data_IF_364994864567
#
_entry.id   IF_364994864567
#
_cell.length_a   1.000
_cell.length_b   1.000
_cell.length_c   1.000
_cell.angle_alpha   90.00
_cell.angle_beta   90.00
_cell.angle_gamma   90.00
#
_symmetry.space_group_name_H-M   'P 1'
#
loop_
_entity.id
_entity.type
_entity.pdbx_description
1 polymer ?
#
# COMPACT_ATOMS: atom_id res chain seq x y z
N UNK A 1 -10.56 16.80 9.55
CA UNK A 1 -10.14 15.34 9.04
C UNK A 1 -8.48 15.77 8.21
N UNK A 2 -7.43 15.32 8.86
CA UNK A 2 -6.07 15.54 8.14
C UNK A 2 -6.22 15.67 6.71
N UNK A 3 -5.83 16.58 6.24
CA UNK A 3 -5.27 16.79 4.30
C UNK A 3 -4.49 15.44 4.43
N UNK A 4 -4.70 14.54 3.93
CA UNK A 4 -3.78 13.37 3.31
C UNK A 4 -3.22 13.99 1.76
N UNK A 5 -2.01 13.59 1.79
CA UNK A 5 -1.43 14.32 0.89
C UNK A 5 -1.42 13.02 -0.13
N UNK A 6 -0.93 13.09 -1.28
CA UNK A 6 -0.67 12.22 -2.56
C UNK A 6 0.12 11.46 -2.34
N UNK A 7 1.44 11.15 -1.42
CA UNK A 7 2.54 10.28 -1.37
C UNK A 7 2.09 9.04 -0.67
N UNK A 8 2.93 8.35 -0.94
CA UNK A 8 2.73 6.62 -0.45
C UNK A 8 2.14 5.95 0.69
N UNK A 9 3.03 7.55 1.16
CA UNK A 9 2.95 7.18 3.25
C UNK A 9 2.17 8.41 3.60
N UNK A 10 1.49 9.58 3.02
CA UNK A 10 0.92 10.29 3.24
C UNK A 10 -0.48 10.39 3.48
N UNK A 11 -0.94 8.79 3.68
CA UNK A 11 -2.12 8.58 4.66
C UNK A 11 -2.38 7.86 5.96
N UNK A 12 -2.85 7.94 6.71
CA UNK A 12 -3.06 7.17 7.86
C UNK A 12 -2.69 5.87 7.47
N UNK A 13 -3.35 4.66 6.51
CA UNK A 13 -2.83 3.47 6.46
C UNK A 13 -1.79 2.77 5.81
N UNK A 14 -1.41 3.45 4.99
CA UNK A 14 -0.01 3.41 4.60
C UNK A 14 1.14 3.37 5.36
N UNK A 15 0.88 4.46 6.00
CA UNK A 15 1.89 5.23 7.28
C UNK A 15 1.65 3.93 8.18
N UNK A 16 0.55 3.70 8.99
CA UNK A 16 0.67 2.22 10.23
C UNK A 16 1.25 1.11 9.43
N UNK A 17 1.12 0.44 8.34
CA UNK A 17 1.69 -0.63 7.99
C UNK A 17 2.92 -0.97 7.43
N UNK A 18 3.55 0.63 6.80
CA UNK A 18 5.38 0.57 6.97
C UNK A 18 5.86 0.91 8.68
N UNK A 19 4.85 0.90 9.87
CA UNK A 19 5.70 1.22 10.61
C UNK A 19 5.57 -0.10 11.60
N UNK A 20 4.33 -0.96 11.42
CA UNK A 20 4.18 -2.11 11.90
C UNK A 20 5.31 -3.37 10.85
N UNK A 21 5.29 -2.86 9.54
CA UNK A 21 6.41 -4.06 9.05
C UNK A 21 7.82 -3.23 9.33
N UNK A 22 8.19 -2.52 10.08
CA UNK A 22 9.44 -1.97 10.37
C UNK A 22 9.63 -2.90 11.84
N UNK A 23 8.42 -2.12 12.21
CA UNK A 23 8.33 -2.87 14.20
C UNK A 23 8.94 -4.82 13.86
N UNK A 24 8.02 -4.87 12.97
CA UNK A 24 7.77 -6.87 12.82
C UNK A 24 9.26 -7.11 12.75
N UNK A 25 10.34 -6.15 11.56
CA UNK A 25 11.63 -6.77 11.59
C UNK A 25 12.82 -6.62 12.98
N UNK A 26 12.10 -5.50 13.34
CA UNK A 26 12.68 -5.09 14.39
C UNK A 26 12.80 -6.32 15.39
N UNK A 27 11.28 -6.84 15.56
CA UNK A 27 11.44 -7.93 16.54
C UNK A 27 11.91 -9.41 15.99
N UNK A 28 13.15 -9.31 15.43
CA UNK A 28 13.61 -10.57 14.36
C UNK A 28 12.41 -11.18 13.59
N UNK A 29 11.48 -11.24 13.43
CA UNK A 29 10.10 -11.73 12.30
C UNK A 29 11.22 -11.54 10.53
N UNK A 30 11.11 -12.91 9.76
CA UNK A 30 11.31 -12.95 8.19
C UNK A 30 10.40 -11.87 7.61
N UNK A 31 10.73 -11.27 6.40
CA UNK A 31 9.64 -10.58 5.68
C UNK A 31 8.65 -11.27 5.46
N UNK A 32 8.38 -12.42 4.78
CA UNK A 32 7.57 -13.36 4.65
C UNK A 32 6.37 -13.38 6.11
N UNK A 33 6.85 -13.04 7.21
CA UNK A 33 6.33 -13.74 8.48
C UNK A 33 5.75 -12.17 8.54
N UNK A 34 6.44 -11.19 9.12
CA UNK A 34 5.55 -9.73 8.97
C UNK A 34 4.54 -9.26 8.14
N UNK A 35 5.10 -10.07 6.98
CA UNK A 35 3.87 -9.65 5.95
C UNK A 35 2.62 -10.19 6.38
N UNK A 36 2.80 -11.61 6.04
CA UNK A 36 1.78 -11.94 6.68
C UNK A 36 0.94 -11.92 7.66
N UNK A 37 1.39 -11.16 9.45
CA UNK A 37 1.23 -10.72 10.11
C UNK A 37 0.35 -9.79 10.07
N UNK A 38 0.78 -8.49 9.17
CA UNK A 38 0.37 -7.18 8.55
C UNK A 38 -1.28 -7.57 7.83
N UNK A 39 -1.34 -8.66 6.85
CA UNK A 39 -2.11 -9.17 5.71
C UNK A 39 -3.48 -9.86 6.63
N UNK A 40 -2.66 -10.49 7.28
CA UNK A 40 -3.75 -11.51 8.54
C UNK A 40 -4.68 -10.28 9.23
N UNK A 41 -3.85 -9.34 10.12
CA UNK A 41 -4.63 -8.22 10.92
C UNK A 41 -5.78 -7.12 9.90
N UNK A 42 -5.29 -6.83 8.23
CA UNK A 42 -6.19 -6.58 7.66
C UNK A 42 -7.30 -7.17 7.04
N UNK A 43 -7.55 -8.13 7.16
CA UNK A 43 -7.80 -9.34 6.68
C UNK A 43 -9.26 -10.16 7.50
N UNK A 44 -8.87 -9.92 8.63
CA UNK A 44 -9.81 -10.08 10.05
C UNK A 44 -10.86 -9.25 10.04
N UNK A 45 -10.35 -7.62 9.14
CA UNK A 45 -11.62 -6.73 9.39
C UNK A 45 -12.16 -7.00 8.17
N UNK A 46 -10.87 -6.50 7.10
CA UNK A 46 -11.84 -6.10 5.85
C UNK A 46 -11.69 -6.89 4.52
N UNK A 47 -12.26 -7.41 3.69
CA UNK A 47 -12.59 -7.95 2.21
C UNK A 47 -11.83 -7.76 1.12
N UNK A 48 -10.88 -8.25 0.77
CA UNK A 48 -10.36 -7.61 -0.66
C UNK A 48 -11.15 -7.39 -1.98
N UNK A 49 -12.37 -8.06 -1.87
CA UNK A 49 -13.42 -7.86 -2.59
C UNK A 49 -14.23 -6.47 -2.81
N UNK A 50 -14.99 -6.33 -1.58
CA UNK A 50 -16.08 -5.52 -0.71
C UNK A 50 -15.30 -4.14 -0.26
N UNK A 51 -13.68 -3.99 0.39
CA UNK A 51 -12.97 -2.70 0.42
C UNK A 51 -11.82 -2.64 -0.04
N UNK A 52 -12.11 -2.32 -1.04
CA UNK A 52 -10.70 -2.32 -2.13
C UNK A 52 -10.31 -0.93 -2.18
N UNK A 53 -10.38 0.01 -1.54
CA UNK A 53 -10.12 1.32 -1.12
C UNK A 53 -8.64 0.75 -0.24
N UNK A 54 -9.41 0.22 1.31
CA UNK A 54 -8.59 0.15 2.19
C UNK A 54 -7.20 -1.00 2.04
N UNK A 55 -7.74 -2.32 1.64
CA UNK A 55 -6.91 -3.39 0.95
C UNK A 55 -5.93 -2.91 -0.11
N UNK A 56 -6.35 -1.65 -0.95
CA UNK A 56 -5.43 -0.91 -2.18
C UNK A 56 -4.50 -0.44 -0.97
N UNK A 57 -4.44 0.78 0.04
CA UNK A 57 -3.77 0.67 0.37
C UNK A 57 -2.60 0.41 1.07
N UNK A 58 -3.47 -1.01 1.72
CA UNK A 58 -2.25 -1.87 2.69
C UNK A 58 -1.00 -2.38 1.73
N UNK A 59 -1.56 -3.18 0.75
CA UNK A 59 -0.74 -3.60 -0.54
C UNK A 59 0.51 -2.25 -0.67
N UNK A 60 -0.46 -1.21 -1.74
CA UNK A 60 0.82 0.10 -2.08
C UNK A 60 1.76 -0.05 -0.44
N UNK A 61 1.23 0.00 0.45
CA UNK A 61 2.50 0.30 1.53
C UNK A 61 2.89 -0.40 2.11
N UNK A 62 2.87 -1.96 2.04
CA UNK A 62 3.62 -3.22 2.19
C UNK A 62 4.64 -3.37 0.77
N UNK A 63 4.52 -3.02 -0.74
CA UNK A 63 4.82 -2.92 -1.31
C UNK A 63 6.04 -1.65 -1.68
N UNK A 64 5.53 -1.14 -1.30
CA UNK A 64 6.32 0.29 -1.56
C UNK A 64 7.59 0.34 0.16
N UNK A 65 7.36 -0.34 1.19
CA UNK A 65 8.28 -0.29 1.73
C UNK A 65 8.99 -1.82 1.67
N UNK A 66 8.69 -2.47 1.51
CA UNK A 66 9.42 -3.71 1.11
C UNK A 66 9.74 -3.66 -0.06
N UNK A 67 10.01 -2.64 -1.36
CA UNK A 67 10.74 -1.94 -2.55
C UNK A 67 11.71 -1.23 -2.02
N UNK A 68 11.58 -0.59 -0.93
CA UNK A 68 12.76 0.58 -0.13
C UNK A 68 13.80 -0.03 0.55
N UNK A 69 13.16 -1.12 1.28
CA UNK A 69 13.99 -2.44 1.93
C UNK A 69 14.93 -3.42 0.66
N UNK A 70 14.70 -3.17 -0.42
CA UNK A 70 15.10 -4.68 -1.28
C UNK A 70 14.62 -5.98 -0.54
N UNK A 71 13.54 -5.88 -0.45
CA UNK A 71 13.23 -7.48 0.15
C UNK A 71 11.62 -7.73 -0.59
N UNK A 72 11.41 -6.97 -1.97
CA UNK A 72 9.87 -7.46 -2.00
C UNK A 72 9.29 -8.81 -2.03
N UNK A 73 8.48 -9.26 -1.85
CA UNK A 73 7.42 -10.29 -2.40
C UNK A 73 6.58 -10.01 -3.69
N UNK A 74 6.76 -11.17 -4.28
CA UNK A 74 5.73 -11.74 -5.59
C UNK A 74 4.13 -11.34 -5.35
N UNK A 75 4.27 -11.90 -4.17
CA UNK A 75 3.11 -12.15 -3.93
C UNK A 75 2.30 -10.39 -3.69
N UNK A 76 2.82 -9.64 -2.45
CA UNK A 76 2.39 -8.38 -2.46
C UNK A 76 3.04 -7.36 -3.78
N UNK A 77 3.73 -7.77 -4.32
CA UNK A 77 4.06 -6.78 -6.24
C UNK A 77 2.78 -7.30 -6.83
N UNK A 78 2.25 -8.51 -6.44
CA UNK A 78 1.41 -8.84 -7.39
C UNK A 78 -0.15 -7.91 -7.53
N UNK A 79 -0.54 -8.20 -6.52
CA UNK A 79 -1.57 -7.83 -5.68
C UNK A 79 -1.45 -5.60 -5.78
N UNK A 80 -0.53 -5.52 -5.49
CA UNK A 80 -0.59 -4.13 -5.52
C UNK A 80 -0.57 -3.38 -6.74
N UNK A 81 0.27 -4.13 -8.21
CA UNK A 81 -0.33 -4.07 -9.02
C UNK A 81 -1.49 -4.08 -9.86
N UNK A 82 -2.25 -4.99 -9.46
CA UNK A 82 -3.54 -5.45 -9.90
C UNK A 82 -4.48 -4.58 -9.27
N UNK A 83 -4.22 -3.81 -8.16
CA UNK A 83 -5.01 -2.67 -7.64
C UNK A 83 -5.06 -1.49 -7.65
N UNK A 84 -3.66 -1.53 -8.22
CA UNK A 84 -3.04 -0.08 -8.48
C UNK A 84 -3.94 -0.07 -10.14
N UNK A 85 -3.63 -1.30 -10.78
CA UNK A 85 -4.25 -0.97 -12.11
C UNK A 85 -5.88 -0.78 -12.08
N UNK A 86 -6.81 -1.56 -10.93
CA UNK A 86 -8.26 -1.00 -10.95
C UNK A 86 -8.34 0.37 -10.47
N UNK A 87 -7.27 1.41 -10.13
CA UNK A 87 -7.39 2.37 -9.27
C UNK A 87 -8.19 2.17 -7.76
N UNK A 88 -8.33 1.19 -7.15
CA UNK A 88 -9.03 0.93 -6.20
C UNK A 88 -9.11 2.01 -4.93
N UNK A 89 -7.98 2.81 -4.93
CA UNK A 89 -7.37 3.72 -3.33
C UNK A 89 -7.89 5.21 -4.52
N UNK A 90 -8.01 5.79 -5.67
CA UNK A 90 -8.18 6.55 -6.36
C UNK A 90 -9.73 7.34 -6.01
N UNK A 91 -10.41 6.75 -5.76
CA UNK A 91 -12.01 6.89 -5.23
C UNK A 91 -11.86 8.29 -3.88
N UNK A 92 -11.05 7.58 -3.12
CA UNK A 92 -10.67 8.50 -1.87
C UNK A 92 -10.39 10.36 -2.04
N UNK A 93 -9.38 10.12 -3.53
CA UNK A 93 -8.68 11.04 -3.82
C UNK A 93 -9.55 11.95 -4.70
N UNK A 94 -10.56 11.49 -5.34
CA UNK A 94 -11.46 11.79 -6.24
C UNK A 94 -12.72 12.96 -5.55
N UNK A 95 -13.03 12.35 -4.28
CA UNK A 95 -13.97 13.44 -3.62
C UNK A 95 -13.30 14.32 -3.01
N UNK A 96 -12.10 14.50 -2.69
CA UNK A 96 -11.12 15.53 -2.30
C UNK A 96 -10.82 17.00 -3.16
N UNK A 97 -10.05 16.29 -3.95
CA UNK A 97 -9.56 18.02 -5.19
C UNK A 97 -9.12 16.86 -6.46
N UNK A 98 -9.45 17.67 -7.55
CA UNK A 98 -9.32 17.04 -9.08
C UNK A 98 -7.42 16.78 -9.37
N UNK A 99 -6.59 17.86 -8.81
CA UNK A 99 -5.40 18.34 -8.91
C UNK A 99 -4.89 16.85 -7.62
N UNK A 100 -5.16 16.52 -6.38
CA UNK A 100 -4.64 15.78 -5.68
C UNK A 100 -5.19 14.50 -6.57
N UNK A 101 -6.55 13.91 -6.81
CA UNK A 101 -6.33 12.79 -7.85
C UNK A 101 -5.63 12.53 -8.75
N UNK A 102 -5.02 13.39 -9.72
CA UNK A 102 -4.07 13.31 -10.96
C UNK A 102 -2.57 13.26 -10.59
N UNK A 103 -2.45 13.76 -9.00
CA UNK A 103 -1.12 13.69 -8.12
C UNK A 103 -1.03 12.26 -7.64
N UNK A 104 -1.96 11.81 -6.90
CA UNK A 104 -1.65 10.51 -6.56
C UNK A 104 -1.68 9.26 -7.58
N UNK A 105 -2.08 9.52 -8.54
CA UNK A 105 -2.37 8.81 -9.57
C UNK A 105 -1.07 8.67 -10.72
N UNK A 106 -0.34 10.20 -10.55
CA UNK A 106 1.31 9.73 -11.16
C UNK A 106 2.56 8.96 -10.06
N UNK A 107 1.90 9.32 -8.45
CA UNK A 107 2.50 8.62 -7.58
C UNK A 107 2.40 7.10 -7.50
N UNK A 108 1.33 6.38 -7.79
CA UNK A 108 0.92 5.17 -8.29
C UNK A 108 1.25 4.85 -9.52
N UNK A 109 1.25 5.14 -10.69
CA UNK A 109 2.49 4.64 -11.80
C UNK A 109 3.70 4.72 -11.79
N UNK A 110 4.09 5.63 -10.74
CA UNK A 110 5.79 5.64 -10.92
C UNK A 110 5.69 4.36 -9.51
N UNK A 111 5.29 4.35 -8.68
CA UNK A 111 5.60 2.82 -7.35
C UNK A 111 5.22 1.35 -9.02
N UNK A 112 3.99 1.55 -9.26
CA UNK A 112 3.85 0.66 -10.51
C UNK A 112 5.08 -0.06 -11.56
N UNK A 113 5.59 1.27 -12.12
CA UNK A 113 6.74 1.13 -12.81
C UNK A 113 8.38 0.62 -12.29
N UNK A 114 8.32 0.65 -10.76
CA UNK A 114 9.23 -0.25 -10.21
C UNK A 114 9.17 -0.88 -9.42
N UNK A 115 7.90 -1.25 -9.14
CA UNK A 115 7.42 -3.14 -9.01
C UNK A 115 7.21 -4.17 -10.35
N UNK A 116 7.44 -3.43 -11.38
CA UNK A 116 7.49 -4.12 -12.34
C UNK A 116 9.26 -4.11 -12.98
N UNK A 117 9.56 -3.67 -12.68
CA UNK A 117 11.32 -3.35 -12.64
C UNK A 117 12.06 -3.73 -12.04
N UNK A 118 11.51 -4.15 -10.78
CA UNK A 118 12.17 -5.33 -9.56
C UNK A 118 12.35 -6.56 -9.85
#
# INVERSE_FOLDING_TARGET
>A
MGAWGTGLFDDDTTCDVKEQFIEYLEEDNSVEEATKLILEEYLDEFDIDEDLEVMSLVYIGLAAIQLEKGCLQDEVRNNAIALIERGADLELWEEADAEDYEERKKVLNTLKQQLINY
#
